data_IF_213978967931
#
_entry.id   IF_213978967931
#
_cell.length_a   1.000
_cell.length_b   1.000
_cell.length_c   1.000
_cell.angle_alpha   90.00
_cell.angle_beta   90.00
_cell.angle_gamma   90.00
#
_symmetry.space_group_name_H-M   'P 1'
#
loop_
_entity.id
_entity.type
_entity.pdbx_description
1 polymer ?
#
# COMPACT_ATOMS: atom_id res chain seq x y z
N UNK A 1 -4.16 -20.17 -4.55
CA UNK A 1 -5.08 -18.85 -5.30
C UNK A 1 -6.87 -19.14 -4.26
N UNK A 2 -7.18 -20.51 -4.44
CA UNK A 2 -8.78 -20.75 -3.99
C UNK A 2 -9.32 -20.60 -2.85
N UNK A 3 -8.23 -20.42 -1.98
CA UNK A 3 -8.20 -19.81 -0.61
C UNK A 3 -8.74 -18.34 -0.38
N UNK A 4 -8.22 -17.46 -1.10
CA UNK A 4 -7.72 -16.24 -1.48
C UNK A 4 -9.37 -15.65 -2.07
N UNK A 5 -9.59 -16.61 -3.79
CA UNK A 5 -11.20 -16.44 -3.55
C UNK A 5 -12.38 -16.44 -2.76
N UNK A 6 -12.16 -17.80 -2.06
CA UNK A 6 -13.20 -17.69 -0.77
C UNK A 6 -13.08 -17.34 -0.03
N UNK A 7 -12.21 -16.59 0.31
CA UNK A 7 -12.25 -14.96 1.36
C UNK A 7 -13.04 -13.79 0.85
N UNK A 8 -12.78 -13.47 -0.60
CA UNK A 8 -13.12 -12.42 -1.39
C UNK A 8 -14.86 -12.76 -1.13
N UNK A 9 -14.88 -14.00 -1.77
CA UNK A 9 -16.37 -14.37 -1.96
C UNK A 9 -17.08 -14.28 -0.35
N UNK A 10 -16.61 -14.76 0.07
CA UNK A 10 -16.81 -15.09 1.83
C UNK A 10 -17.26 -13.20 1.61
N UNK A 11 -16.75 -11.99 1.97
CA UNK A 11 -16.70 -10.66 2.22
C UNK A 11 -17.87 -10.34 1.39
N UNK A 12 -17.80 -10.48 0.23
CA UNK A 12 -18.62 -10.11 -0.53
C UNK A 12 -20.16 -10.77 -0.37
N UNK A 13 -20.73 -11.47 0.35
CA UNK A 13 -21.97 -12.09 0.10
C UNK A 13 -22.71 -10.78 1.48
N UNK A 14 -21.79 -10.06 2.27
CA UNK A 14 -22.80 -8.94 2.88
C UNK A 14 -23.00 -7.87 1.96
N UNK A 15 -24.65 -7.85 2.53
CA UNK A 15 -25.08 -7.47 2.04
C UNK A 15 -25.35 -5.92 1.82
N UNK A 16 -24.87 -4.98 3.38
CA UNK A 16 -24.80 -3.78 2.87
C UNK A 16 -23.29 -3.21 2.51
N UNK A 17 -22.19 -4.34 2.23
CA UNK A 17 -21.37 -3.99 1.25
C UNK A 17 -21.64 -4.08 0.13
N UNK A 18 -22.29 -4.98 -0.15
CA UNK A 18 -23.11 -4.90 -1.64
C UNK A 18 -23.45 -3.87 -1.74
N UNK A 19 -24.62 -2.83 -0.82
CA UNK A 19 -25.63 -2.03 -1.08
C UNK A 19 -24.66 -0.81 -1.44
N UNK A 20 -23.49 -0.63 -0.52
CA UNK A 20 -22.43 0.16 -0.74
C UNK A 20 -21.89 0.31 -1.90
N UNK A 21 -20.86 -0.78 -2.51
CA UNK A 21 -20.13 -1.32 -3.49
C UNK A 21 -21.43 -0.86 -5.26
N UNK A 22 -23.04 -0.78 -5.08
CA UNK A 22 -24.01 -0.54 -5.82
C UNK A 22 -24.01 0.77 -5.99
N UNK A 23 -23.80 1.91 -5.04
CA UNK A 23 -24.08 3.41 -4.73
C UNK A 23 -22.76 3.64 -5.25
N UNK A 24 -21.68 3.37 -4.73
CA UNK A 24 -21.08 4.07 -4.89
C UNK A 24 -19.56 3.70 -5.86
N UNK A 25 -18.79 4.93 -6.51
CA UNK A 25 -17.44 4.54 -6.92
C UNK A 25 -16.00 4.08 -6.05
N UNK A 26 -15.43 3.14 -5.91
CA UNK A 26 -14.63 2.75 -4.68
C UNK A 26 -13.12 3.10 -5.77
N UNK A 27 -11.96 3.81 -4.91
CA UNK A 27 -11.02 3.88 -5.42
C UNK A 27 -10.12 2.71 -4.11
N UNK A 28 -9.57 1.64 -4.54
CA UNK A 28 -9.20 0.81 -3.85
C UNK A 28 -7.44 0.51 -3.88
N UNK A 29 -6.77 0.47 -3.00
CA UNK A 29 -5.50 -0.17 -2.79
C UNK A 29 -5.69 -1.17 -1.88
N UNK A 30 -4.57 -2.19 -1.93
CA UNK A 30 -4.55 -3.54 -1.17
C UNK A 30 -4.00 -2.96 0.54
N UNK A 31 -3.91 -3.60 1.52
CA UNK A 31 -2.96 -3.95 2.56
C UNK A 31 -2.23 -5.06 2.51
N UNK A 32 -2.22 -5.31 3.82
CA UNK A 32 -1.14 -6.64 4.06
C UNK A 32 -2.09 -7.80 4.11
N UNK A 33 -2.94 -7.87 4.72
CA UNK A 33 -4.19 -9.00 4.66
C UNK A 33 -4.85 -9.31 3.65
N UNK A 34 -4.83 -8.38 2.26
CA UNK A 34 -4.55 -8.81 0.68
C UNK A 34 -4.03 -10.35 0.45
N UNK A 35 -2.85 -10.28 1.14
CA UNK A 35 -1.72 -10.99 1.04
C UNK A 35 -1.69 -11.64 2.42
N UNK A 36 -0.83 -11.56 3.29
CA UNK A 36 -0.77 -11.92 4.48
C UNK A 36 0.10 -11.45 5.69
N UNK A 37 -0.53 -11.04 6.83
CA UNK A 37 -0.34 -10.26 8.21
C UNK A 37 1.45 -9.68 8.14
N UNK A 38 1.28 -8.48 7.93
CA UNK A 38 2.71 -7.50 7.61
C UNK A 38 3.53 -8.33 6.80
N UNK A 39 3.13 -8.18 5.41
CA UNK A 39 3.43 -8.37 4.89
C UNK A 39 4.63 -7.01 3.56
N UNK A 40 5.59 -8.08 3.28
CA UNK A 40 6.84 -7.26 2.74
C UNK A 40 6.80 -7.70 1.10
N UNK A 41 7.96 -7.00 0.62
CA UNK A 41 8.37 -7.55 -0.69
C UNK A 41 8.60 -8.83 -0.77
N UNK A 42 9.40 -9.27 -0.11
CA UNK A 42 9.95 -10.82 0.09
C UNK A 42 9.36 -11.89 1.01
N UNK A 43 8.53 -11.64 1.76
CA UNK A 43 7.68 -12.34 2.80
C UNK A 43 6.64 -11.98 3.49
N UNK A 44 6.08 -12.69 4.73
CA UNK A 44 4.96 -11.75 5.39
C UNK A 44 5.58 -12.49 6.84
N UNK A 45 5.06 -11.44 8.05
CA UNK A 45 4.77 -12.19 9.64
C UNK A 45 4.44 -13.83 9.42
N UNK A 46 3.63 -14.18 8.93
CA UNK A 46 2.81 -15.43 9.66
C UNK A 46 3.16 -16.33 7.75
N UNK A 47 4.10 -16.20 7.47
CA UNK A 47 4.15 -16.71 5.60
C UNK A 47 5.84 -17.72 6.36
N UNK A 48 5.15 -19.52 6.21
CA UNK A 48 6.39 -20.46 6.56
C UNK A 48 6.40 -20.81 5.20
N UNK A 49 7.47 -20.75 4.44
CA UNK A 49 7.59 -21.28 3.38
C UNK A 49 7.46 -23.11 3.21
N UNK A 50 8.42 -23.50 4.10
CA UNK A 50 7.76 -25.19 4.42
C UNK A 50 6.83 -25.66 4.30
N UNK A 51 5.87 -24.95 4.81
CA UNK A 51 4.15 -25.18 4.54
C UNK A 51 3.31 -24.58 3.83
N UNK A 52 3.61 -23.59 3.47
CA UNK A 52 2.81 -22.90 2.54
C UNK A 52 3.44 -22.80 1.57
N UNK A 53 4.52 -22.86 1.23
CA UNK A 53 5.10 -23.31 -0.69
C UNK A 53 5.93 -21.15 -0.79
N UNK A 54 6.43 -21.32 -1.60
CA UNK A 54 7.00 -20.38 -2.25
C UNK A 54 6.07 -19.18 -2.11
N UNK A 55 6.91 -17.64 -1.25
CA UNK A 55 6.24 -16.87 -1.42
C UNK A 55 6.02 -16.42 -2.49
N UNK A 56 6.56 -15.84 -3.70
CA UNK A 56 6.06 -14.88 -4.77
C UNK A 56 4.94 -15.80 -5.20
N UNK A 57 4.91 -17.30 -5.26
CA UNK A 57 3.50 -18.16 -5.71
C UNK A 57 2.68 -17.71 -5.01
N UNK A 58 2.78 -17.73 -3.73
CA UNK A 58 1.78 -17.51 -2.76
C UNK A 58 1.34 -15.73 -3.02
N UNK A 59 2.25 -14.96 -3.13
CA UNK A 59 1.66 -13.31 -3.52
C UNK A 59 0.81 -13.38 -4.99
N UNK A 60 1.37 -14.31 -5.63
CA UNK A 60 1.01 -13.95 -6.98
C UNK A 60 -0.62 -14.66 -6.99
N UNK A 61 -0.94 -15.30 -6.52
CA UNK A 61 -2.41 -16.36 -6.03
C UNK A 61 -3.32 -15.12 -5.42
N UNK A 62 -2.48 -14.52 -4.37
CA UNK A 62 -3.58 -13.42 -4.05
C UNK A 62 -3.95 -12.11 -4.85
N UNK A 63 -2.57 -11.43 -5.59
CA UNK A 63 -2.74 -10.98 -6.54
C UNK A 63 -3.48 -11.11 -7.61
N UNK A 64 -3.77 -12.09 -7.86
CA UNK A 64 -4.52 -12.89 -9.19
C UNK A 64 -6.04 -12.55 -8.40
N UNK A 65 -6.07 -13.14 -7.09
CA UNK A 65 -7.33 -12.96 -6.49
C UNK A 65 -8.15 -11.61 -6.73
N UNK A 66 -7.20 -10.65 -5.98
CA UNK A 66 -7.58 -9.42 -5.79
C UNK A 66 -7.77 -8.75 -7.33
N UNK A 67 -6.97 -9.30 -8.33
CA UNK A 67 -7.41 -8.17 -9.37
C UNK A 67 -9.27 -9.14 -10.22
N UNK A 68 -9.21 -9.99 -9.90
CA UNK A 68 -10.35 -10.83 -10.08
C UNK A 68 -11.95 -10.24 -9.12
N UNK A 69 -11.54 -9.83 -8.16
CA UNK A 69 -12.25 -9.48 -7.37
C UNK A 69 -12.22 -8.00 -6.88
N UNK A 70 -11.72 -7.60 -7.24
CA UNK A 70 -11.91 -5.74 -7.05
C UNK A 70 -11.83 -4.97 -8.22
N UNK A 71 -12.46 -4.49 -8.93
CA UNK A 71 -12.52 -3.62 -10.25
C UNK A 71 -11.66 -2.70 -10.43
N UNK A 72 -10.30 -2.84 -10.38
CA UNK A 72 -9.60 -1.79 -10.94
C UNK A 72 -9.20 -2.30 -12.33
N UNK A 73 -8.34 -0.95 -12.51
CA UNK A 73 -7.75 -1.43 -14.32
C UNK A 73 -6.18 -1.13 -13.83
N UNK A 74 -5.86 -2.25 -14.93
CA UNK A 74 -4.74 -2.37 -14.65
C UNK A 74 -3.60 -1.08 -14.83
N UNK A 75 -2.34 -0.64 -14.20
CA UNK A 75 -2.04 0.46 -14.42
C UNK A 75 -1.01 0.24 -15.57
N UNK A 76 -0.07 -1.07 -14.98
CA UNK A 76 1.43 -1.43 -16.02
C UNK A 76 0.96 -2.49 -16.34
N UNK A 77 0.99 -2.87 -17.86
CA UNK A 77 0.89 -4.41 -18.13
C UNK A 77 2.00 -5.29 -18.03
N UNK A 78 3.01 -4.60 -17.72
CA UNK A 78 4.33 -5.60 -17.55
C UNK A 78 4.82 -5.70 -16.72
N UNK A 79 3.83 -4.37 -15.23
CA UNK A 79 4.29 -4.91 -13.74
C UNK A 79 2.35 -4.97 -13.20
N UNK A 80 1.99 -6.47 -13.52
CA UNK A 80 0.75 -6.26 -12.78
C UNK A 80 1.09 -5.73 -11.21
N UNK A 81 1.51 -5.90 -10.22
CA UNK A 81 1.96 -5.76 -8.86
C UNK A 81 2.06 -3.88 -8.64
N UNK A 82 2.42 -3.42 -10.06
CA UNK A 82 2.13 -1.99 -9.89
C UNK A 82 0.57 -0.97 -9.51
N UNK A 83 0.45 -0.76 -8.33
CA UNK A 83 -1.06 -0.54 -7.91
C UNK A 83 -0.66 1.14 -7.54
N UNK A 84 0.63 1.45 -7.40
CA UNK A 84 0.19 3.11 -6.90
C UNK A 84 0.41 3.84 -8.27
N UNK A 85 -0.84 5.05 -7.88
CA UNK A 85 -1.51 5.59 -8.86
C UNK A 85 -2.02 7.38 -8.38
N UNK A 86 -1.68 8.35 -9.12
CA UNK A 86 -3.09 9.07 -8.95
C UNK A 86 -4.00 9.13 -9.43
N UNK A 87 -5.53 10.11 -9.08
CA UNK A 87 -6.43 10.47 -9.35
C UNK A 87 -7.00 11.74 -9.14
N UNK A 88 -7.28 12.47 -10.90
CA UNK A 88 -7.78 14.10 -10.41
C UNK A 88 -8.92 14.15 -10.03
N UNK A 89 -10.03 15.19 -9.01
CA UNK A 89 -10.98 15.38 -8.55
C UNK A 89 -11.27 16.60 -9.33
N UNK A 90 -11.01 16.79 -10.57
CA UNK A 90 -11.44 18.01 -11.15
C UNK A 90 -9.64 18.90 -11.01
N UNK A 91 -10.25 19.99 -10.76
CA UNK A 91 -9.16 20.64 -10.01
C UNK A 91 -8.85 21.29 -8.85
N UNK A 92 -9.76 20.43 -7.78
CA UNK A 92 -10.22 20.23 -6.22
C UNK A 92 -9.00 19.54 -5.92
N UNK A 93 -8.83 18.15 -6.20
CA UNK A 93 -7.76 17.70 -5.45
C UNK A 93 -7.21 16.61 -6.58
N UNK A 94 -5.64 16.09 -6.06
CA UNK A 94 -5.05 14.95 -6.51
C UNK A 94 -5.13 14.02 -5.52
N UNK A 95 -5.45 12.81 -5.70
CA UNK A 95 -4.93 11.46 -4.83
C UNK A 95 -3.62 10.79 -5.14
N UNK A 96 -2.97 10.59 -4.73
CA UNK A 96 -1.59 9.81 -4.66
C UNK A 96 -1.82 8.44 -3.86
N UNK A 97 -2.66 7.49 -4.54
CA UNK A 97 -2.70 6.41 -3.91
C UNK A 97 -1.32 5.23 -4.08
N UNK A 98 -0.74 4.83 -3.24
CA UNK A 98 0.60 4.30 -2.52
C UNK A 98 0.69 2.91 -2.32
N UNK A 99 1.41 1.86 -2.93
CA UNK A 99 1.42 1.10 -2.18
C UNK A 99 2.57 0.80 -1.25
N UNK A 100 2.11 0.91 -0.22
CA UNK A 100 3.04 0.50 1.08
C UNK A 100 3.59 -1.26 1.71
N UNK A 101 3.31 -2.07 0.50
CA UNK A 101 3.27 -3.42 1.18
C UNK A 101 4.08 -4.16 -0.06
N UNK A 102 3.66 -4.46 -1.03
CA UNK A 102 4.69 -5.24 -2.13
C UNK A 102 5.61 -5.42 -2.92
N UNK A 103 5.67 -3.77 -3.25
CA UNK A 103 6.58 -3.75 -4.68
C UNK A 103 8.04 -3.57 -4.04
N UNK A 104 8.25 -2.92 -3.33
CA UNK A 104 9.56 -2.19 -2.59
C UNK A 104 9.51 -2.24 -0.83
N UNK A 105 8.65 -2.27 -0.53
CA UNK A 105 9.21 -2.53 1.27
C UNK A 105 9.87 -3.52 1.79
N UNK A 106 10.68 -3.30 2.16
CA UNK A 106 11.75 -4.15 3.09
C UNK A 106 11.00 -4.51 4.63
N UNK A 107 11.59 -5.62 5.33
CA UNK A 107 11.08 -5.71 6.73
C UNK A 107 11.22 -4.63 7.65
N UNK A 108 10.27 -4.29 8.27
CA UNK A 108 10.67 -3.90 9.78
C UNK A 108 11.14 -4.77 10.57
N UNK A 109 12.11 -3.68 10.81
CA UNK A 109 13.12 -4.25 12.21
C UNK A 109 13.22 -3.13 12.95
N UNK A 110 13.87 -3.08 14.51
CA UNK A 110 14.40 -2.29 15.36
C UNK A 110 14.86 -1.13 14.70
N UNK A 111 16.00 -1.62 14.05
CA UNK A 111 17.35 -0.95 13.01
C UNK A 111 16.44 -0.05 12.00
N UNK A 112 16.64 1.62 11.70
CA UNK A 112 15.87 1.73 10.69
C UNK A 112 17.49 2.63 10.18
N UNK A 113 17.53 2.68 8.71
CA UNK A 113 18.98 2.83 8.37
C UNK A 113 18.52 3.34 7.08
N UNK A 114 19.54 4.37 6.53
CA UNK A 114 19.56 4.90 5.06
C UNK A 114 18.94 4.25 3.82
N UNK A 115 18.73 3.06 3.46
CA UNK A 115 18.60 2.34 2.75
C UNK A 115 17.55 1.60 3.09
N UNK A 116 16.49 1.55 4.28
CA UNK A 116 15.14 0.94 4.69
C UNK A 116 13.86 1.68 4.29
N UNK A 117 13.66 0.81 3.53
CA UNK A 117 12.38 1.16 2.12
C UNK A 117 10.73 0.83 2.71
N UNK A 118 9.87 1.81 2.72
CA UNK A 118 8.30 1.06 2.84
C UNK A 118 7.86 1.32 1.49
N UNK A 119 8.56 2.68 1.03
CA UNK A 119 7.43 2.97 -0.53
C UNK A 119 8.45 2.67 -1.80
N UNK A 120 9.90 2.43 -1.18
CA UNK A 120 11.13 2.70 -2.04
C UNK A 120 11.14 3.48 -2.76
N UNK A 121 12.10 3.66 -3.83
CA UNK A 121 13.23 4.90 -4.76
C UNK A 121 11.93 5.38 -5.83
N UNK A 122 11.50 3.71 -6.58
CA UNK A 122 10.85 4.57 -7.82
C UNK A 122 9.54 5.14 -7.06
N UNK A 123 8.77 4.49 -6.30
CA UNK A 123 7.45 5.02 -5.80
C UNK A 123 7.70 6.36 -5.04
N UNK A 124 9.16 6.78 -4.30
CA UNK A 124 9.18 7.97 -3.81
C UNK A 124 9.43 9.04 -4.83
N UNK A 125 10.38 8.38 -6.29
CA UNK A 125 10.43 10.13 -6.77
C UNK A 125 9.02 10.32 -7.76
N UNK A 126 8.31 8.74 -8.21
CA UNK A 126 7.09 8.99 -8.76
C UNK A 126 6.08 10.03 -7.85
N UNK A 127 6.13 10.01 -6.55
CA UNK A 127 5.16 10.52 -5.66
C UNK A 127 5.46 11.95 -5.18
N UNK A 128 7.03 12.39 -5.55
CA UNK A 128 7.80 13.50 -4.93
C UNK A 128 7.03 14.46 -6.36
N UNK A 129 7.37 14.01 -7.77
CA UNK A 129 7.16 14.42 -8.93
C UNK A 129 5.69 14.50 -9.22
N UNK A 130 4.88 13.99 -8.99
CA UNK A 130 3.54 13.97 -8.60
C UNK A 130 2.60 15.36 -8.10
N UNK A 131 3.25 15.35 -6.77
CA UNK A 131 2.88 16.33 -5.70
C UNK A 131 3.89 17.51 -6.03
N UNK A 132 4.75 17.94 -6.71
CA UNK A 132 5.46 19.30 -7.57
C UNK A 132 4.64 20.08 -8.72
N UNK A 133 4.49 18.50 -9.83
CA UNK A 133 3.77 19.09 -10.83
C UNK A 133 2.26 19.04 -10.88
N UNK A 134 1.08 18.84 -9.25
CA UNK A 134 0.13 18.89 -9.15
C UNK A 134 -0.55 20.68 -9.13
N UNK A 135 -1.07 20.64 -9.75
CA UNK A 135 -1.88 22.25 -9.95
C UNK A 135 -3.23 22.00 -8.85
N UNK A 136 -3.70 20.68 -8.65
CA UNK A 136 -4.64 20.80 -7.36
C UNK A 136 -4.72 21.90 -6.23
N UNK A 137 -6.18 22.07 -5.73
CA UNK A 137 -5.66 22.79 -4.64
C UNK A 137 -5.50 21.59 -3.35
N UNK A 138 -5.78 20.68 -3.61
CA UNK A 138 -5.59 19.63 -2.65
C UNK A 138 -4.64 18.75 -3.05
N UNK A 139 -4.02 18.17 -2.26
CA UNK A 139 -2.67 17.21 -2.97
C UNK A 139 -2.84 16.31 -1.56
N UNK A 140 -3.66 14.98 -1.92
CA UNK A 140 -3.89 14.00 -1.00
C UNK A 140 -2.83 12.53 -1.12
N UNK A 141 -2.29 12.26 0.01
CA UNK A 141 -1.63 10.87 0.00
C UNK A 141 -2.40 9.64 0.84
N UNK A 142 -3.27 9.12 0.27
CA UNK A 142 -3.75 7.84 0.43
C UNK A 142 -2.78 6.57 0.65
N UNK A 143 -3.37 6.21 1.68
CA UNK A 143 -1.90 4.95 1.63
C UNK A 143 -2.61 4.19 3.04
N UNK A 144 -1.73 3.10 3.32
CA UNK A 144 -2.60 2.02 4.46
C UNK A 144 -1.80 2.18 5.73
N UNK A 145 -0.84 2.62 6.13
CA UNK A 145 -0.01 2.57 7.43
C UNK A 145 0.19 4.22 8.08
N UNK A 146 -0.04 4.00 9.17
CA UNK A 146 0.15 5.70 9.63
C UNK A 146 1.22 6.02 9.51
N UNK A 147 1.01 7.36 9.34
CA UNK A 147 2.49 8.28 9.34
C UNK A 147 3.02 8.93 10.50
N UNK A 148 2.06 9.56 11.14
CA UNK A 148 2.34 10.08 12.38
C UNK A 148 2.82 9.10 13.42
N UNK A 149 3.47 9.49 14.04
CA UNK A 149 4.03 9.01 14.79
C UNK A 149 3.26 8.41 16.15
N UNK A 150 3.46 6.69 16.41
CA UNK A 150 2.61 6.22 17.51
C UNK A 150 3.93 5.73 18.54
N UNK A 151 3.64 6.79 19.84
CA UNK A 151 4.64 5.98 20.59
C UNK A 151 3.56 6.03 22.02
N UNK A 152 4.45 4.83 22.83
CA UNK A 152 4.08 4.87 23.92
C UNK A 152 4.66 4.79 24.81
N UNK A 153 4.83 5.73 25.76
CA UNK A 153 6.24 6.13 27.04
C UNK A 153 6.84 6.17 25.95
N UNK A 154 7.15 6.80 25.08
CA UNK A 154 8.08 7.69 24.62
C UNK A 154 8.55 6.22 23.56
N UNK A 155 7.98 4.59 23.62
CA UNK A 155 8.37 3.75 22.55
C UNK A 155 8.06 3.86 21.22
N UNK A 156 8.13 3.62 20.17
CA UNK A 156 7.79 2.97 19.14
C UNK A 156 6.97 1.93 19.25
N UNK A 157 5.51 2.07 19.02
CA UNK A 157 4.68 1.40 19.22
C UNK A 157 3.67 0.39 18.37
N UNK A 158 4.20 0.48 17.28
CA UNK A 158 4.18 -0.47 16.25
C UNK A 158 5.06 0.04 14.57
N UNK A 159 6.06 -1.12 14.45
CA UNK A 159 6.96 -0.86 13.96
C UNK A 159 6.52 -1.25 12.30
N UNK A 160 5.41 -1.85 11.76
CA UNK A 160 4.26 -1.90 10.70
C UNK A 160 3.88 -0.87 9.54
N UNK A 161 4.40 0.08 10.77
CA UNK A 161 3.77 1.73 9.59
C UNK A 161 5.45 2.52 9.40
N UNK A 162 5.00 4.03 9.04
CA UNK A 162 6.53 4.86 8.94
C UNK A 162 7.04 4.88 10.02
N UNK A 163 6.60 4.68 11.35
CA UNK A 163 7.62 4.41 12.38
C UNK A 163 8.89 3.29 12.06
N UNK A 164 8.51 2.60 11.57
CA UNK A 164 9.49 1.70 11.35
C UNK A 164 10.51 2.16 10.02
N UNK A 165 10.21 3.16 9.43
CA UNK A 165 11.04 3.65 8.41
C UNK A 165 11.20 5.05 8.41
N UNK A 166 11.48 5.78 9.35
CA UNK A 166 11.60 7.23 9.99
C UNK A 166 12.44 8.28 8.99
N UNK A 167 13.15 7.39 8.37
CA UNK A 167 14.34 8.04 7.36
C UNK A 167 13.69 8.06 6.14
N UNK A 168 12.90 7.50 5.37
CA UNK A 168 12.28 7.60 4.71
C UNK A 168 10.98 8.36 4.60
N UNK A 169 10.05 8.66 5.79
CA UNK A 169 9.01 9.87 6.11
C UNK A 169 10.16 10.76 6.41
N UNK A 170 11.04 10.89 7.21
CA UNK A 170 11.01 12.13 7.17
C UNK A 170 11.79 13.23 6.16
N UNK A 171 12.29 12.15 4.88
CA UNK A 171 12.53 12.28 3.62
C UNK A 171 11.36 12.89 2.90
N UNK A 172 10.40 12.48 2.51
CA UNK A 172 9.14 12.70 2.22
C UNK A 172 8.73 13.87 2.80
N UNK A 173 8.42 14.21 4.12
CA UNK A 173 8.46 15.56 4.52
C UNK A 173 9.03 16.40 4.49
N UNK A 174 10.49 16.35 4.07
CA UNK A 174 11.70 17.25 3.74
C UNK A 174 11.30 17.90 2.22
N UNK A 175 10.53 17.15 1.61
CA UNK A 175 10.21 17.12 0.27
C UNK A 175 9.26 18.39 0.12
N UNK A 176 8.30 18.09 1.16
CA UNK A 176 7.04 18.54 1.35
C UNK A 176 7.02 19.56 1.70
N UNK A 177 7.56 20.31 2.55
CA UNK A 177 8.50 21.42 3.21
C UNK A 177 9.14 22.22 2.70
N UNK A 178 9.58 21.76 1.41
CA UNK A 178 11.01 22.87 0.74
C UNK A 178 9.98 23.16 -0.53
N UNK A 179 8.76 22.55 -0.94
CA UNK A 179 8.21 22.83 -2.29
C UNK A 179 6.72 23.02 -1.74
N UNK A 180 6.48 23.58 -0.86
CA UNK A 180 5.03 24.71 -0.56
C UNK A 180 5.05 25.58 -0.90
#
# INVERSE_FOLDING_TARGET
LSDYRTRHSQYKLDTMLQNLHQQYPFYTVWDDHEFANNSWRDGAENHDPSRQGDWNSRKSAALQAYLEWIPIREIDVDNKFKIYRSVKVGDLAEIFFLDTRIIERELETDTDGPNKRLIGEVQMDWLQQGLKNSTAKWKVIAQQVMMGPLLIFGITANQDQWDGYKIERKRLFDFINNND
#
